data_IF_745361975160
#
_entry.id   IF_745361975160
#
_cell.length_a   1.000
_cell.length_b   1.000
_cell.length_c   1.000
_cell.angle_alpha   90.00
_cell.angle_beta   90.00
_cell.angle_gamma   90.00
#
_symmetry.space_group_name_H-M   'P 1'
#
loop_
_entity.id
_entity.type
_entity.pdbx_description
1 polymer ?
#
# COMPACT_ATOMS: atom_id res chain seq x y z
N UNK A 1 15.63 -6.97 -4.93
CA UNK A 1 14.43 -7.62 -3.77
C UNK A 1 14.24 -6.64 -3.07
N UNK A 2 12.36 -6.49 -2.55
CA UNK A 2 11.93 -6.01 -1.79
C UNK A 2 12.38 -6.73 -0.49
N UNK A 3 13.17 -6.18 0.43
CA UNK A 3 14.05 -6.88 1.87
C UNK A 3 12.57 -7.58 2.45
N UNK A 4 11.12 -8.00 2.22
CA UNK A 4 10.22 -8.33 3.09
C UNK A 4 9.28 -9.08 2.46
N UNK A 5 9.33 -10.38 2.59
CA UNK A 5 8.67 -11.05 2.00
C UNK A 5 7.06 -10.97 2.44
N UNK A 6 6.28 -10.05 3.03
CA UNK A 6 5.12 -9.95 4.00
C UNK A 6 4.02 -9.75 2.73
N UNK A 7 3.36 -10.60 2.34
CA UNK A 7 2.23 -10.10 2.36
C UNK A 7 1.52 -9.87 2.85
N UNK A 8 0.43 -8.77 2.67
CA UNK A 8 -0.65 -7.99 3.54
C UNK A 8 -1.95 -9.11 2.95
N UNK A 9 -2.48 -9.95 4.11
CA UNK A 9 -3.68 -10.98 3.99
C UNK A 9 -4.63 -10.55 4.31
N UNK A 10 -4.69 -9.41 5.53
CA UNK A 10 -6.16 -9.10 6.13
C UNK A 10 -5.98 -7.43 6.06
N UNK A 11 -7.16 -7.11 6.11
CA UNK A 11 -7.47 -5.34 6.21
C UNK A 11 -6.78 -4.96 6.97
N UNK A 12 -6.82 -5.06 8.11
CA UNK A 12 -6.11 -4.16 9.55
C UNK A 12 -4.62 -4.25 8.73
N UNK A 13 -3.71 -5.45 8.91
CA UNK A 13 -2.26 -4.74 8.09
C UNK A 13 -2.38 -4.09 6.87
N UNK A 14 -3.22 -3.88 5.96
CA UNK A 14 -3.34 -2.74 4.84
C UNK A 14 -3.70 -1.78 5.55
N UNK A 15 -4.83 -1.30 6.43
CA UNK A 15 -4.78 -0.03 7.37
C UNK A 15 -3.29 0.20 7.78
N UNK A 16 -2.98 -0.52 8.59
CA UNK A 16 -1.78 -0.42 9.71
C UNK A 16 -0.24 0.22 8.82
N UNK A 17 -0.19 -0.69 7.45
CA UNK A 17 0.51 0.02 6.34
C UNK A 17 0.04 1.54 6.36
N UNK A 18 -0.64 1.71 5.39
CA UNK A 18 -0.93 3.28 5.27
C UNK A 18 -1.08 4.05 6.07
N UNK A 19 -1.53 3.92 7.44
CA UNK A 19 -1.33 4.73 8.61
C UNK A 19 0.56 4.80 8.84
N UNK A 20 1.49 3.90 8.81
CA UNK A 20 2.71 3.82 9.01
C UNK A 20 3.16 4.67 8.06
N UNK A 21 2.45 4.86 6.29
CA UNK A 21 3.21 5.58 5.41
C UNK A 21 2.66 7.02 5.76
N UNK A 22 1.64 7.00 6.04
CA UNK A 22 1.21 8.58 6.23
C UNK A 22 1.81 9.24 7.91
N UNK A 23 2.00 8.29 8.91
CA UNK A 23 2.78 9.04 9.93
C UNK A 23 4.28 9.04 9.48
N UNK A 24 4.91 8.44 8.35
CA UNK A 24 6.06 8.78 7.81
C UNK A 24 7.07 7.62 9.10
N UNK A 25 6.65 6.34 9.50
CA UNK A 25 7.12 5.49 10.47
C UNK A 25 8.48 5.02 9.14
N UNK A 26 8.11 4.55 8.08
CA UNK A 26 9.00 4.32 6.69
C UNK A 26 9.83 5.82 6.52
N UNK A 27 10.27 6.76 6.81
CA UNK A 27 11.25 7.68 6.61
C UNK A 27 11.07 8.28 4.97
N UNK A 28 9.58 7.92 4.70
CA UNK A 28 9.90 8.56 3.34
C UNK A 28 8.97 9.81 3.02
N UNK A 29 10.18 10.81 2.34
CA UNK A 29 9.62 12.39 1.84
C UNK A 29 8.95 12.36 0.77
N UNK A 30 7.82 13.45 0.65
CA UNK A 30 7.24 13.38 -0.87
C UNK A 30 5.83 12.29 -0.50
N UNK A 31 5.63 11.80 -0.38
CA UNK A 31 4.64 11.08 -0.37
C UNK A 31 3.12 11.67 -1.35
N UNK A 32 2.62 11.54 -2.46
CA UNK A 32 1.99 12.23 -3.17
C UNK A 32 0.64 11.35 -3.20
N UNK A 33 0.92 9.89 -3.12
CA UNK A 33 -0.08 8.80 -2.73
C UNK A 33 0.00 7.71 -2.90
N UNK A 34 -0.63 6.57 -2.62
CA UNK A 34 -0.62 5.30 -2.61
C UNK A 34 -2.43 4.66 -3.70
N UNK A 35 -1.14 3.71 -4.10
CA UNK A 35 -2.36 3.01 -5.18
C UNK A 35 -2.16 1.42 -5.04
N UNK A 36 -3.35 0.91 -5.60
CA UNK A 36 -3.01 -0.76 -5.56
C UNK A 36 -3.29 -0.67 -7.10
N UNK A 37 -1.85 -1.95 -7.50
CA UNK A 37 -1.21 -2.45 -8.51
C UNK A 37 -1.12 -3.50 -8.65
N UNK A 38 -1.00 -4.50 -10.16
CA UNK A 38 -1.17 -5.65 -10.34
C UNK A 38 0.47 -5.82 -11.12
N UNK A 39 1.20 -6.74 -10.51
CA UNK A 39 2.53 -6.52 -11.03
C UNK A 39 2.54 -8.03 -12.73
N UNK A 40 2.48 -6.87 -13.87
CA UNK A 40 2.21 -8.21 -15.10
C UNK A 40 3.28 -8.96 -14.85
N UNK A 41 4.42 -8.87 -14.53
CA UNK A 41 4.77 -9.93 -14.33
C UNK A 41 5.20 -11.29 -13.69
N UNK A 42 4.66 -10.89 -12.84
CA UNK A 42 4.54 -12.14 -11.55
C UNK A 42 2.43 -12.64 -11.67
N UNK A 43 1.81 -11.42 -11.85
CA UNK A 43 0.68 -11.25 -11.91
C UNK A 43 -0.21 -11.44 -10.12
N UNK A 44 0.84 -11.00 -9.43
CA UNK A 44 0.67 -10.48 -7.83
C UNK A 44 0.23 -9.38 -8.15
N UNK A 45 -1.08 -8.77 -6.85
CA UNK A 45 -1.15 -7.79 -6.39
C UNK A 45 -0.35 -7.32 -5.45
N UNK A 46 -0.08 -5.72 -5.68
CA UNK A 46 0.64 -5.05 -4.15
C UNK A 46 0.04 -3.97 -4.26
N UNK A 47 0.03 -3.13 -3.16
CA UNK A 47 -0.30 -1.89 -2.67
C UNK A 47 0.93 -1.00 -3.33
N UNK A 48 1.32 0.02 -3.65
CA UNK A 48 2.44 1.16 -4.31
C UNK A 48 2.25 2.64 -3.58
N UNK A 49 3.43 2.80 -2.83
CA UNK A 49 3.12 4.02 -2.38
C UNK A 49 3.97 5.13 -3.38
N UNK A 50 3.85 6.39 -3.93
CA UNK A 50 4.10 6.99 -5.02
C UNK A 50 4.58 8.62 -4.26
N UNK A 51 5.43 8.65 -5.31
CA UNK A 51 5.88 10.05 -4.67
C UNK A 51 5.62 11.39 -5.68
N UNK A 52 5.24 12.60 -5.16
CA UNK A 52 4.92 13.72 -5.96
C UNK A 52 5.30 13.54 -7.94
N UNK A 53 6.42 12.78 -8.07
CA UNK A 53 7.07 12.59 -9.63
C UNK A 53 6.48 11.13 -10.13
N UNK A 54 5.02 10.39 -9.18
CA UNK A 54 4.72 8.95 -9.53
C UNK A 54 6.25 8.19 -9.55
N UNK A 55 6.53 8.38 -8.63
CA UNK A 55 7.83 7.12 -9.04
C UNK A 55 7.60 6.20 -7.67
N UNK A 56 7.44 4.72 -7.84
CA UNK A 56 7.66 3.97 -6.45
C UNK A 56 8.63 4.03 -5.47
N UNK A 57 7.75 4.40 -4.63
CA UNK A 57 8.62 4.56 -3.31
C UNK A 57 9.08 3.18 -2.32
N UNK A 58 7.82 2.47 -2.40
CA UNK A 58 7.68 1.65 -1.89
C UNK A 58 6.56 0.91 -2.11
N UNK A 59 6.56 -0.80 -2.06
CA UNK A 59 5.53 -2.09 -2.83
C UNK A 59 5.21 -2.59 -1.49
N UNK A 60 4.37 -3.11 -1.53
CA UNK A 60 3.81 -4.57 -0.82
C UNK A 60 3.04 -5.14 -1.51
N UNK A 61 3.32 -6.69 -1.06
CA UNK A 61 2.39 -7.69 -1.42
C UNK A 61 0.87 -7.69 -1.01
N UNK A 62 -0.27 -7.77 -1.40
CA UNK A 62 -1.24 -8.02 -1.22
C UNK A 62 -2.03 -9.39 -1.61
N UNK A 63 -3.06 -9.89 -0.84
CA UNK A 63 -3.44 -10.83 -1.24
C UNK A 63 -4.76 -10.41 -2.30
N UNK A 64 -5.38 -11.25 -3.10
CA UNK A 64 -6.38 -10.91 -4.44
C UNK A 64 -7.65 -10.71 -3.40
N UNK A 65 -7.74 -10.87 -2.30
CA UNK A 65 -9.00 -10.70 -1.28
C UNK A 65 -9.24 -9.32 -0.63
N UNK A 66 -7.02 -8.70 -0.23
CA UNK A 66 -7.15 -7.23 0.33
C UNK A 66 -7.56 -6.63 -1.14
N UNK A 67 -7.11 -6.79 -2.67
CA UNK A 67 -6.76 -6.20 -3.35
C UNK A 67 -8.06 -5.84 -4.10
N UNK A 68 -8.94 -6.43 -3.28
CA UNK A 68 -11.03 -5.96 -3.58
C UNK A 68 -11.23 -5.41 -2.57
N UNK A 69 -11.38 -5.69 -1.27
CA UNK A 69 -11.92 -5.30 -0.26
C UNK A 69 -11.37 -4.09 0.39
N UNK A 70 -10.08 -3.68 -0.16
CA UNK A 70 -8.96 -2.85 0.36
C UNK A 70 -9.11 -1.68 -0.67
N UNK A 71 -9.34 -1.17 -1.59
CA UNK A 71 -9.85 -0.61 -2.76
C UNK A 71 -10.50 0.75 -1.74
N UNK A 72 -11.16 0.39 -0.86
CA UNK A 72 -12.12 1.40 -0.49
C UNK A 72 -11.22 1.99 0.67
N UNK A 73 -10.53 1.71 1.04
CA UNK A 73 -9.26 2.06 2.16
C UNK A 73 -8.23 3.03 1.68
N UNK A 74 -7.97 2.14 0.80
CA UNK A 74 -6.62 3.33 -0.38
C UNK A 74 -7.37 4.50 -1.19
N UNK A 75 -8.56 4.28 -1.46
CA UNK A 75 -9.05 5.61 -2.39
C UNK A 75 -10.00 5.90 -1.27
N UNK A 76 -10.76 6.08 -0.03
CA UNK A 76 -10.64 6.69 0.91
C UNK A 76 -9.80 7.50 1.82
N UNK A 77 -8.58 7.15 1.86
CA UNK A 77 -7.51 6.64 3.13
C UNK A 77 -8.10 5.61 4.13
N UNK A 78 -7.02 5.04 5.17
CA UNK A 78 -7.27 4.55 6.10
C UNK A 78 -8.09 5.54 6.95
N UNK A 79 -9.79 4.62 7.90
CA UNK A 79 -10.63 5.72 8.43
C UNK A 79 -10.59 5.94 9.40
N UNK A 80 -10.11 6.93 9.51
CA UNK A 80 -9.55 7.90 10.62
C UNK A 80 -10.99 8.01 11.29
N UNK A 81 -11.34 7.18 12.41
CA UNK A 81 -12.47 6.77 13.18
C UNK A 81 -11.88 8.07 14.23
N UNK A 82 -12.70 9.15 14.22
CA UNK A 82 -12.91 10.50 14.74
C UNK A 82 -13.79 9.81 15.87
#
# INVERSE_FOLDING_TARGET
>A
MFSDDRVIDNLEELEAFLLAVESGSFGLEGIAGIALATNNADGRHFVAVLDDNHQLLLARWVTDEIFKTGQDLVRNGPKRSH
#
